data_IF_803673990812
#
_entry.id   IF_803673990812
#
_cell.length_a   1.000
_cell.length_b   1.000
_cell.length_c   1.000
_cell.angle_alpha   90.00
_cell.angle_beta   90.00
_cell.angle_gamma   90.00
#
_symmetry.space_group_name_H-M   'P 1'
#
loop_
_entity.id
_entity.type
_entity.pdbx_description
1 polymer ?
#
# COMPACT_ATOMS: atom_id res chain seq x y z
N UNK A 1 10.40 -5.35 9.49
CA UNK A 1 8.60 -5.19 9.66
C UNK A 1 8.82 -5.39 8.20
N UNK A 2 7.79 -6.14 7.32
CA UNK A 2 7.23 -5.88 5.85
C UNK A 2 5.63 -5.71 5.55
N UNK A 3 5.69 -4.82 4.76
CA UNK A 3 3.89 -4.65 4.66
C UNK A 3 3.48 -5.06 3.15
N UNK A 4 2.50 -6.54 3.99
CA UNK A 4 1.98 -7.15 2.57
C UNK A 4 0.80 -6.68 2.33
N UNK A 5 -0.17 -6.13 1.30
CA UNK A 5 -0.72 -5.39 0.98
C UNK A 5 -1.85 -6.35 -0.15
N UNK A 6 -2.81 -7.08 0.75
CA UNK A 6 -3.85 -7.85 -0.07
C UNK A 6 -4.57 -7.03 -0.25
N UNK A 7 -5.11 -6.58 -2.10
CA UNK A 7 -6.40 -5.80 -1.98
C UNK A 7 -7.85 -6.89 -2.62
N UNK A 8 -8.56 -6.31 -2.67
CA UNK A 8 -10.38 -6.68 -3.19
C UNK A 8 -10.68 -5.83 -4.21
N UNK A 9 -11.66 -6.44 -4.70
CA UNK A 9 -12.60 -5.67 -5.68
C UNK A 9 -13.18 -4.20 -5.21
N UNK A 10 -13.32 -3.91 -3.56
CA UNK A 10 -13.60 -2.76 -3.25
C UNK A 10 -12.36 -2.07 -2.66
N UNK A 11 -11.00 -2.27 -2.78
CA UNK A 11 -10.11 -1.56 -2.64
C UNK A 11 -8.64 -1.95 -3.86
N UNK A 12 -9.70 -2.09 -4.91
CA UNK A 12 -8.70 -2.62 -6.34
C UNK A 12 -8.00 -1.14 -7.06
N UNK A 13 -8.51 0.06 -6.57
CA UNK A 13 -7.86 1.74 -6.24
C UNK A 13 -7.32 1.39 -4.91
N UNK A 14 -5.94 1.31 -4.74
CA UNK A 14 -5.47 1.01 -2.92
C UNK A 14 -5.63 3.09 -2.65
N UNK A 15 -5.24 3.65 -3.46
CA UNK A 15 -4.66 5.12 -2.84
C UNK A 15 -6.16 5.56 -2.96
N UNK A 16 -6.83 5.46 -4.01
CA UNK A 16 -8.78 5.75 -3.53
C UNK A 16 -9.69 5.44 -2.89
N UNK A 17 -9.34 3.92 -2.29
CA UNK A 17 -9.76 3.51 -1.71
C UNK A 17 -9.41 4.14 -0.16
N UNK A 18 -8.14 3.66 0.37
CA UNK A 18 -7.72 4.38 1.87
C UNK A 18 -8.38 6.04 1.65
N UNK A 19 -8.27 6.87 0.88
CA UNK A 19 -9.06 7.91 0.80
C UNK A 19 -10.16 8.43 1.29
N UNK A 20 -11.66 7.33 0.23
CA UNK A 20 -12.75 7.05 0.61
C UNK A 20 -12.94 6.60 2.20
N UNK A 21 -12.01 5.99 2.60
CA UNK A 21 -12.07 5.26 4.09
C UNK A 21 -11.43 5.97 5.44
N UNK A 22 -11.16 7.48 4.89
CA UNK A 22 -10.44 8.23 6.07
C UNK A 22 -11.76 9.44 5.67
N UNK A 23 -12.25 9.70 5.10
CA UNK A 23 -13.24 10.56 4.53
C UNK A 23 -14.43 10.10 5.10
N UNK A 24 -14.82 8.86 5.54
CA UNK A 24 -16.04 8.60 6.27
C UNK A 24 -16.17 8.45 7.84
N UNK A 25 -15.09 9.34 7.93
CA UNK A 25 -14.66 10.00 9.39
C UNK A 25 -14.52 8.69 10.73
N UNK A 26 -13.92 7.20 10.02
CA UNK A 26 -13.97 6.35 10.45
C UNK A 26 -14.02 6.23 12.46
N UNK A 27 -12.70 6.80 12.40
CA UNK A 27 -11.96 7.23 13.96
C UNK A 27 -12.44 8.24 14.69
N UNK A 28 -13.59 8.48 14.97
CA UNK A 28 -14.36 9.78 15.59
C UNK A 28 -13.61 9.24 17.20
N UNK A 29 -13.06 9.65 18.10
CA UNK A 29 -12.73 9.55 19.46
C UNK A 29 -11.55 8.37 19.59
N UNK A 30 -10.79 8.10 18.84
CA UNK A 30 -9.45 6.92 18.30
C UNK A 30 -9.61 5.84 18.66
N UNK A 31 -10.63 5.18 18.43
CA UNK A 31 -10.81 3.79 18.36
C UNK A 31 -10.97 3.13 19.73
N UNK A 32 -10.77 2.02 20.56
CA UNK A 32 -11.15 1.21 21.16
C UNK A 32 -10.48 0.32 21.02
N UNK A 33 -9.63 -0.57 22.27
CA UNK A 33 -9.02 -1.32 22.88
C UNK A 33 -9.29 -2.84 22.96
N UNK A 34 -9.46 -4.10 22.55
CA UNK A 34 -9.63 -5.36 23.26
C UNK A 34 -8.10 -6.00 23.61
N UNK A 35 -8.29 -6.56 24.77
CA UNK A 35 -9.35 -6.68 25.74
C UNK A 35 -8.83 -4.94 26.51
N UNK A 36 -10.24 -4.84 27.77
CA UNK A 36 -10.21 -3.46 27.69
C UNK A 36 -8.96 -2.88 28.92
N UNK A 37 -8.43 -4.01 29.35
CA UNK A 37 -6.68 -3.71 29.79
C UNK A 37 -5.85 -4.62 29.69
N UNK A 38 -4.60 -3.81 28.75
CA UNK A 38 -3.18 -4.06 28.78
C UNK A 38 -2.60 -5.44 29.21
N UNK A 39 -2.09 -6.38 28.31
CA UNK A 39 -1.97 -6.30 26.74
C UNK A 39 -3.23 -6.41 25.86
N UNK A 40 -2.75 -5.75 24.88
CA UNK A 40 -4.51 -5.74 23.98
C UNK A 40 -3.80 -6.66 22.48
N UNK A 41 -5.38 -7.56 22.24
CA UNK A 41 -5.01 -8.34 21.65
C UNK A 41 -5.47 -7.50 20.02
N UNK A 42 -6.16 -6.46 20.36
CA UNK A 42 -6.71 -5.60 18.95
C UNK A 42 -7.10 -3.95 19.21
N UNK A 43 -6.89 -3.15 18.37
CA UNK A 43 -7.43 -1.65 18.74
C UNK A 43 -8.27 -1.62 17.45
N UNK A 44 -9.01 -0.79 17.41
CA UNK A 44 -10.63 -1.02 16.45
C UNK A 44 -10.97 0.09 16.18
N UNK A 45 -10.79 0.74 15.25
CA UNK A 45 -11.37 2.44 14.76
C UNK A 45 -12.43 2.48 13.76
N UNK A 46 -13.39 2.90 13.90
CA UNK A 46 -14.67 2.68 12.82
C UNK A 46 -15.81 3.21 13.13
N UNK A 47 -16.47 2.80 12.49
CA UNK A 47 -18.06 2.95 12.05
C UNK A 47 -18.62 1.80 11.45
N UNK A 48 -20.09 2.01 10.53
CA UNK A 48 -20.11 0.63 10.39
C UNK A 48 -19.99 0.70 8.48
N UNK A 49 -19.79 2.43 7.82
CA UNK A 49 -19.05 2.47 6.73
C UNK A 49 -17.51 2.74 6.99
N UNK A 50 -16.97 2.56 7.58
CA UNK A 50 -15.27 2.55 7.21
C UNK A 50 -14.91 2.04 8.83
N UNK A 51 -14.19 1.36 8.48
CA UNK A 51 -13.69 0.25 9.86
C UNK A 51 -12.08 0.21 9.22
N UNK A 52 -11.36 0.08 10.70
CA UNK A 52 -9.94 -0.67 10.36
C UNK A 52 -9.52 -1.52 12.25
N UNK A 53 -9.26 -2.58 11.96
CA UNK A 53 -8.67 -4.08 13.19
C UNK A 53 -7.18 -3.66 13.18
N UNK A 54 -6.48 -3.57 13.59
CA UNK A 54 -5.35 -4.05 14.31
C UNK A 54 -5.23 -5.13 15.18
N UNK A 55 -4.88 -6.23 14.63
CA UNK A 55 -4.25 -7.51 15.34
C UNK A 55 -2.92 -7.65 15.83
N UNK A 56 -2.99 -8.18 16.85
CA UNK A 56 -1.54 -8.79 17.62
C UNK A 56 -1.59 -8.79 19.40
N UNK A 57 -0.27 -8.90 19.64
CA UNK A 57 -0.21 -8.95 21.31
C UNK A 57 0.65 -7.84 21.80
N UNK A 58 -0.21 -6.63 21.58
CA UNK A 58 0.58 -4.87 22.08
C UNK A 58 0.33 -4.30 23.26
N UNK A 59 1.33 -3.63 23.93
CA UNK A 59 1.05 -2.19 24.74
C UNK A 59 1.02 -1.12 24.27
N UNK A 60 0.31 -0.10 24.00
CA UNK A 60 -0.51 1.35 23.45
C UNK A 60 -0.12 2.23 24.84
N UNK A 61 0.71 3.05 24.45
CA UNK A 61 0.59 4.01 25.17
C UNK A 61 0.81 5.44 23.72
N UNK A 62 -0.11 6.58 23.83
CA UNK A 62 0.42 7.50 22.69
C UNK A 62 2.02 7.69 22.31
N UNK A 63 1.80 7.06 20.94
CA UNK A 63 3.57 7.43 20.20
C UNK A 63 4.12 6.04 20.75
N UNK A 64 3.82 5.27 21.22
CA UNK A 64 4.88 3.78 21.78
C UNK A 64 3.81 2.52 21.87
N UNK A 65 3.50 1.99 20.36
CA UNK A 65 3.50 0.62 20.43
C UNK A 65 4.31 -0.04 20.57
N UNK A 66 4.12 -1.05 21.29
CA UNK A 66 5.22 -2.00 21.62
C UNK A 66 4.84 -3.80 21.54
N UNK A 67 5.50 -4.53 21.75
CA UNK A 67 4.67 -5.73 21.43
C UNK A 67 4.64 -6.57 20.05
N UNK A 68 3.79 -7.41 19.29
CA UNK A 68 4.03 -7.84 18.10
C UNK A 68 2.60 -7.43 17.51
N UNK A 69 2.45 -7.28 16.22
CA UNK A 69 1.45 -6.69 15.42
C UNK A 69 1.18 -7.49 14.37
N UNK A 70 0.06 -7.91 13.63
CA UNK A 70 0.17 -9.15 13.17
C UNK A 70 -0.87 -8.84 11.72
N UNK A 71 -1.87 -8.23 11.66
CA UNK A 71 -2.54 -7.48 10.73
C UNK A 71 -3.64 -6.29 10.69
N UNK A 72 -3.36 -5.08 10.03
CA UNK A 72 -3.85 -4.30 9.89
C UNK A 72 -5.22 -4.50 9.02
N UNK A 73 -6.18 -4.72 9.08
CA UNK A 73 -7.51 -4.79 8.19
C UNK A 73 -8.37 -3.87 8.36
N UNK A 74 -8.76 -3.32 7.14
CA UNK A 74 -9.57 -2.28 6.89
C UNK A 74 -10.76 -2.98 5.98
N UNK A 75 -12.44 -2.69 6.60
CA UNK A 75 -13.24 -2.50 5.70
C UNK A 75 -14.53 -2.33 6.54
N UNK A 76 -15.61 -2.57 6.68
CA UNK A 76 -16.92 -2.25 6.98
C UNK A 76 -17.68 -3.19 7.50
N UNK A 77 -18.45 -2.27 8.39
CA UNK A 77 -19.13 -3.31 9.09
C UNK A 77 -18.58 -3.92 10.85
N UNK A 78 -18.40 -2.69 11.20
CA UNK A 78 -17.74 -2.76 12.61
C UNK A 78 -18.69 -3.20 13.90
N UNK A 79 -17.92 -4.30 14.23
CA UNK A 79 -19.03 -5.02 15.65
C UNK A 79 -18.35 -5.25 16.40
N UNK A 80 -19.19 -5.19 17.72
CA UNK A 80 -18.12 -5.96 18.88
C UNK A 80 -17.74 -4.93 20.14
N UNK A 81 -16.60 -5.04 21.04
CA UNK A 81 -16.15 -3.92 21.80
C UNK A 81 -15.24 -4.74 22.69
N UNK A 82 -14.96 -4.23 23.55
CA UNK A 82 -13.45 -3.85 24.51
C UNK A 82 -13.87 -5.48 25.37
N UNK A 83 -15.15 -6.14 25.73
CA UNK A 83 -15.15 -7.30 26.34
C UNK A 83 -15.11 -8.73 25.63
N UNK A 84 -15.66 -7.91 24.05
CA UNK A 84 -15.69 -9.34 23.20
C UNK A 84 -15.08 -9.85 21.77
N UNK A 85 -14.33 -8.96 21.99
CA UNK A 85 -13.08 -8.41 20.78
C UNK A 85 -14.43 -7.61 19.92
N UNK A 86 -13.44 -7.18 18.47
CA UNK A 86 -14.09 -6.59 17.39
C UNK A 86 -13.83 -7.40 16.50
N UNK A 87 -14.81 -6.98 15.69
CA UNK A 87 -14.58 -7.94 13.74
C UNK A 87 -15.23 -7.65 12.97
N UNK A 88 -14.47 -7.14 11.62
CA UNK A 88 -15.39 -6.42 10.35
C UNK A 88 -16.65 -7.33 9.81
N UNK A 89 -17.33 -6.90 9.44
CA UNK A 89 -18.45 -7.48 8.36
C UNK A 89 -17.67 -8.04 7.15
N UNK A 90 -17.09 -7.20 6.52
CA UNK A 90 -16.38 -7.08 5.38
C UNK A 90 -15.23 -7.16 5.69
N UNK A 91 -13.90 -7.81 5.61
CA UNK A 91 -12.61 -6.80 5.03
C UNK A 91 -12.06 -6.57 3.83
N UNK A 92 -12.05 -6.01 3.25
CA UNK A 92 -11.56 -4.68 2.22
C UNK A 92 -10.46 -4.41 1.89
N UNK A 93 -9.94 -4.62 2.36
CA UNK A 93 -8.39 -4.03 2.63
C UNK A 93 -7.36 -5.15 3.36
N UNK A 94 -6.55 -5.99 3.37
CA UNK A 94 -6.01 -6.66 4.57
C UNK A 94 -3.91 -6.15 4.60
N UNK A 95 -3.53 -5.93 5.42
CA UNK A 95 -2.06 -5.54 5.70
C UNK A 95 -1.38 -6.17 6.69
N UNK A 96 -0.80 -7.73 5.50
CA UNK A 96 0.03 -8.50 6.90
C UNK A 96 1.37 -7.59 7.11
N UNK A 97 1.70 -7.80 8.33
CA UNK A 97 2.84 -7.04 8.98
C UNK A 97 3.80 -8.10 9.91
N UNK A 98 3.65 -9.51 9.74
CA UNK A 98 4.68 -10.61 9.38
C UNK A 98 4.82 -10.98 11.32
N UNK A 99 3.58 -10.26 12.02
CA UNK A 99 3.95 -10.64 13.60
C UNK A 99 5.13 -9.87 13.97
N UNK A 100 5.45 -8.75 13.10
CA UNK A 100 6.70 -7.93 13.76
C UNK A 100 6.80 -6.91 14.96
N UNK A 101 8.05 -7.06 15.68
CA UNK A 101 7.65 -5.49 16.53
C UNK A 101 7.21 -4.02 15.94
N UNK A 102 6.80 -3.59 16.08
CA UNK A 102 6.54 -2.37 15.51
C UNK A 102 7.78 -1.91 15.53
N UNK A 103 7.97 -0.89 14.53
CA UNK A 103 8.87 -0.27 14.44
C UNK A 103 7.99 1.76 14.16
N UNK A 104 9.14 2.63 14.91
CA UNK A 104 8.76 4.08 15.14
C UNK A 104 7.67 4.81 13.85
N UNK A 105 7.66 4.27 12.62
CA UNK A 105 6.89 4.57 11.53
C UNK A 105 5.60 4.22 12.13
N UNK A 106 5.42 2.72 12.33
CA UNK A 106 3.80 1.47 11.86
C UNK A 106 3.91 2.58 13.20
N UNK A 107 4.30 3.05 14.52
CA UNK A 107 3.59 3.49 15.46
C UNK A 107 2.87 4.54 15.14
N UNK A 108 3.60 5.57 14.41
CA UNK A 108 2.91 6.66 14.04
C UNK A 108 2.28 6.43 13.24
N UNK A 109 1.62 5.56 11.96
CA UNK A 109 1.33 4.96 11.56
C UNK A 109 -0.28 5.15 12.24
N UNK A 110 -0.28 4.37 13.21
CA UNK A 110 -1.45 3.73 14.26
C UNK A 110 -1.88 5.22 14.90
N UNK A 111 -1.09 6.13 15.30
CA UNK A 111 -1.47 7.29 16.01
C UNK A 111 -1.80 7.93 15.13
N UNK A 112 -1.53 8.57 13.51
CA UNK A 112 -2.23 8.75 12.56
C UNK A 112 -3.59 8.54 12.40
N UNK A 113 -3.98 7.16 12.21
CA UNK A 113 -5.09 6.47 11.95
C UNK A 113 -6.03 7.05 12.66
N UNK A 114 -5.55 7.08 14.55
CA UNK A 114 -6.28 7.22 15.80
C UNK A 114 -7.02 8.81 15.05
N UNK A 115 -6.22 9.69 14.43
CA UNK A 115 -6.29 10.79 14.61
C UNK A 115 -6.70 11.06 13.08
N UNK A 116 -7.41 10.04 12.36
CA UNK A 116 -7.78 10.71 11.19
C UNK A 116 -7.01 10.83 9.83
N UNK A 117 -6.00 10.84 10.06
CA UNK A 117 -4.93 10.88 8.97
C UNK A 117 -4.12 9.56 8.32
N UNK A 118 -4.26 9.04 7.15
CA UNK A 118 -3.32 8.95 6.54
C UNK A 118 -1.80 8.88 6.19
N UNK A 119 -1.57 10.08 6.50
CA UNK A 119 -0.12 10.53 6.10
C UNK A 119 0.99 9.62 6.39
N UNK A 120 0.93 9.52 7.75
CA UNK A 120 1.88 8.48 8.59
C UNK A 120 1.83 6.83 8.38
N UNK A 121 0.99 6.77 7.62
CA UNK A 121 0.30 5.28 6.90
C UNK A 121 1.44 5.22 5.72
N UNK A 122 1.32 6.11 4.82
CA UNK A 122 2.07 6.36 3.55
C UNK A 122 3.67 6.74 3.55
N UNK A 123 3.59 6.99 4.95
CA UNK A 123 4.89 7.27 5.62
C UNK A 123 5.88 6.17 5.86
N UNK A 124 5.14 5.07 6.78
CA UNK A 124 5.27 3.85 6.83
C UNK A 124 5.87 2.60 5.62
N UNK A 125 4.64 2.67 4.73
CA UNK A 125 4.79 2.21 3.73
C UNK A 125 6.53 2.55 2.87
N UNK A 126 6.47 4.03 2.42
CA UNK A 126 7.50 4.87 2.00
C UNK A 126 9.04 4.34 2.51
N UNK A 127 9.12 3.96 3.84
CA UNK A 127 10.23 3.56 5.25
C UNK A 127 10.47 1.78 4.64
N UNK A 128 9.21 1.25 4.30
CA UNK A 128 9.57 -0.38 4.39
C UNK A 128 9.18 -1.18 3.40
N UNK A 129 8.78 -0.59 2.15
CA UNK A 129 8.11 -0.45 1.01
C UNK A 129 6.83 -1.73 1.38
N UNK A 130 6.46 -1.83 -0.24
CA UNK A 130 5.18 -2.59 0.22
C UNK A 130 5.31 -4.08 -0.84
N UNK A 131 4.29 -4.86 -0.18
CA UNK A 131 4.22 -5.94 -1.35
C UNK A 131 2.50 -6.18 -1.66
N UNK A 132 2.52 -5.17 -2.88
CA UNK A 132 1.15 -5.05 -3.08
C UNK A 132 0.80 -6.73 -3.95
N UNK A 133 -1.09 -7.24 -3.49
CA UNK A 133 -1.41 -8.35 -4.49
C UNK A 133 -2.53 -7.59 -4.68
N UNK A 134 -2.53 -7.75 -5.54
CA UNK A 134 -4.26 -7.07 -6.78
C UNK A 134 -4.95 -8.05 -6.70
N UNK A 135 -6.01 -8.20 -7.48
CA UNK A 135 -6.94 -9.18 -7.99
C UNK A 135 -7.35 -9.76 -9.20
N UNK A 136 -8.19 -10.08 -9.63
CA UNK A 136 -9.03 -10.66 -11.01
C UNK A 136 -9.39 -10.16 -11.47
N UNK A 137 -9.56 -8.63 -11.42
CA UNK A 137 -10.16 -7.59 -12.13
C UNK A 137 -9.11 -6.45 -12.12
N UNK A 138 -9.43 -5.32 -13.09
CA UNK A 138 -9.05 -4.09 -13.02
C UNK A 138 -8.06 -3.84 -11.87
N UNK A 139 -6.36 -3.54 -11.42
CA UNK A 139 -6.44 -2.71 -9.82
C UNK A 139 -5.44 -1.60 -9.84
N UNK A 140 -5.63 -0.49 -9.54
CA UNK A 140 -4.42 -0.09 -9.05
C UNK A 140 -3.71 0.12 -8.17
N UNK A 141 -2.74 -0.27 -8.47
CA UNK A 141 -1.10 -0.35 -7.41
C UNK A 141 -0.54 0.75 -7.86
N UNK A 142 0.33 1.17 -6.33
CA UNK A 142 0.80 2.56 -6.26
C UNK A 142 2.27 2.24 -5.72
N UNK A 143 3.40 2.69 -6.31
CA UNK A 143 4.72 2.67 -5.14
C UNK A 143 4.50 3.76 -4.61
N UNK A 144 5.26 3.40 -3.55
CA UNK A 144 5.68 4.26 -2.47
C UNK A 144 7.50 4.58 -2.33
N UNK A 145 8.06 5.24 -1.80
CA UNK A 145 9.16 5.74 -1.51
C UNK A 145 10.03 4.76 -1.48
N UNK A 146 9.99 3.56 -0.83
CA UNK A 146 10.96 2.31 -0.51
C UNK A 146 10.69 0.80 -1.08
N UNK A 147 11.45 0.21 -1.32
CA UNK A 147 11.35 -0.98 -2.46
C UNK A 147 10.22 -1.86 -2.80
N UNK A 148 9.53 -1.47 -3.54
CA UNK A 148 8.17 -1.98 -3.75
C UNK A 148 8.05 -3.22 -4.80
N UNK A 149 7.21 -4.19 -4.59
CA UNK A 149 6.60 -5.40 -5.29
C UNK A 149 5.40 -5.23 -5.98
N UNK A 150 5.19 -5.34 -6.89
CA UNK A 150 3.50 -5.21 -7.22
C UNK A 150 3.26 -6.13 -8.45
N UNK A 151 2.16 -6.91 -7.45
CA UNK A 151 1.43 -8.45 -8.47
C UNK A 151 -0.11 -7.53 -9.13
N UNK A 152 -0.02 -7.28 -9.89
CA UNK A 152 -1.37 -6.93 -10.30
C UNK A 152 -2.62 -8.05 -10.69
N UNK A 153 -2.27 -9.52 -10.94
CA UNK A 153 -2.85 -10.65 -10.62
C UNK A 153 -3.30 -10.83 -12.18
N UNK A 154 -4.65 -10.34 -12.73
CA UNK A 154 -5.90 -10.00 -13.68
C UNK A 154 -6.09 -9.20 -14.21
N UNK A 155 -6.80 -9.55 -15.20
CA UNK A 155 -7.18 -8.20 -15.96
C UNK A 155 -6.18 -7.29 -16.19
N UNK A 156 -6.66 -5.71 -16.72
CA UNK A 156 -6.03 -4.85 -17.34
C UNK A 156 -5.57 -3.68 -15.91
N UNK A 157 -4.47 -3.96 -15.12
CA UNK A 157 -4.00 -3.44 -14.70
C UNK A 157 -3.10 -1.96 -14.60
N UNK A 158 -3.34 -1.01 -13.66
CA UNK A 158 -2.36 0.17 -13.47
C UNK A 158 -1.50 -0.01 -12.62
N UNK A 159 -0.03 0.25 -12.38
CA UNK A 159 1.12 0.49 -11.80
C UNK A 159 1.68 1.94 -11.59
N UNK A 160 1.13 2.56 -10.79
CA UNK A 160 1.42 4.12 -10.27
C UNK A 160 2.59 4.77 -9.92
N UNK A 161 3.77 5.13 -10.22
CA UNK A 161 4.78 5.53 -10.10
C UNK A 161 4.72 6.75 -10.34
N UNK A 162 4.29 7.46 -9.31
CA UNK A 162 3.59 9.61 -9.19
C UNK A 162 4.12 9.99 -7.93
N UNK A 163 4.91 10.51 -7.77
CA UNK A 163 5.64 11.28 -6.98
C UNK A 163 4.59 12.32 -5.95
N UNK A 164 3.46 12.60 -6.71
CA UNK A 164 2.50 13.81 -5.83
C UNK A 164 1.59 13.11 -5.51
N UNK A 165 1.57 11.64 -5.50
CA UNK A 165 0.01 11.05 -4.77
C UNK A 165 0.39 10.61 -3.28
N UNK A 166 1.94 10.50 -2.52
CA UNK A 166 2.15 10.38 -1.23
C UNK A 166 3.14 11.30 -1.18
N UNK A 167 3.39 12.40 -1.53
CA UNK A 167 4.42 13.12 -1.59
C UNK A 167 5.33 12.96 -1.40
N UNK A 168 5.99 11.76 -2.11
CA UNK A 168 7.26 11.17 -1.91
C UNK A 168 8.42 12.01 -2.92
N UNK A 169 9.92 11.79 -2.77
CA UNK A 169 10.90 12.19 -3.54
C UNK A 169 11.34 11.38 -4.70
N UNK A 170 11.42 9.64 -4.60
CA UNK A 170 11.76 9.17 -5.13
C UNK A 170 10.71 7.74 -5.11
N UNK A 171 10.88 6.87 -6.16
CA UNK A 171 9.92 5.59 -6.27
C UNK A 171 11.17 4.56 -5.52
N UNK A 172 12.06 4.18 -5.45
CA UNK A 172 12.51 3.27 -4.64
C UNK A 172 12.86 1.95 -5.83
N UNK A 173 13.42 1.27 -6.06
CA UNK A 173 14.04 -0.10 -6.55
C UNK A 173 12.76 -1.39 -6.54
N UNK A 174 11.47 -1.05 -7.47
CA UNK A 174 11.02 -1.87 -7.54
C UNK A 174 10.53 -2.66 -8.36
N UNK A 175 9.62 -3.97 -8.25
CA UNK A 175 9.52 -5.17 -9.20
C UNK A 175 7.95 -4.89 -9.18
N UNK A 176 7.84 -4.98 -10.75
CA UNK A 176 6.14 -5.48 -11.50
C UNK A 176 6.40 -6.81 -11.64
N UNK A 177 5.86 -8.34 -11.29
CA UNK A 177 5.76 -9.10 -11.07
C UNK A 177 5.13 -10.14 -12.24
N UNK A 178 4.09 -9.69 -12.84
CA UNK A 178 3.34 -10.07 -14.00
C UNK A 178 2.83 -9.62 -14.87
N UNK A 179 3.43 -8.30 -15.58
CA UNK A 179 3.02 -7.26 -16.54
C UNK A 179 2.93 -7.95 -17.87
N UNK A 180 1.35 -7.45 -17.71
CA UNK A 180 0.99 -7.83 -19.14
C UNK A 180 0.80 -6.98 -20.17
N UNK A 181 1.65 -7.04 -21.18
CA UNK A 181 2.47 -6.47 -22.21
C UNK A 181 1.50 -5.94 -23.41
N UNK A 182 0.08 -6.32 -23.23
CA UNK A 182 -1.09 -6.45 -24.35
C UNK A 182 -1.86 -5.61 -23.72
N UNK A 183 -1.88 -4.90 -22.55
CA UNK A 183 -3.05 -4.33 -21.64
C UNK A 183 -3.02 -3.56 -20.82
N UNK A 184 -2.21 -3.76 -19.92
CA UNK A 184 -1.44 -3.26 -18.66
C UNK A 184 -0.65 -1.95 -18.93
N UNK A 185 -0.74 -0.94 -17.91
CA UNK A 185 -0.29 0.47 -18.03
C UNK A 185 0.82 0.93 -16.81
N UNK A 186 1.79 1.49 -17.35
CA UNK A 186 2.46 1.94 -16.46
C UNK A 186 2.34 3.51 -16.34
N UNK A 187 1.75 3.96 -14.72
CA UNK A 187 1.96 6.04 -15.34
C UNK A 187 2.92 5.94 -14.25
N UNK A 188 3.58 7.07 -15.45
CA UNK A 188 4.96 7.94 -14.79
C UNK A 188 4.50 9.44 -14.11
N UNK A 189 4.42 9.60 -13.05
CA UNK A 189 4.20 11.21 -12.42
C UNK A 189 5.45 11.68 -11.86
N UNK A 190 6.77 12.03 -12.66
CA UNK A 190 7.83 12.09 -12.35
C UNK A 190 8.23 13.60 -12.94
N UNK A 191 9.79 13.70 -12.85
CA UNK A 191 9.87 15.33 -13.62
C UNK A 191 9.88 15.33 -15.14
N UNK A 192 10.23 16.21 -15.57
CA UNK A 192 10.09 16.22 -17.01
C UNK A 192 11.76 15.65 -17.86
N UNK A 193 12.32 14.63 -17.31
CA UNK A 193 13.47 13.51 -17.45
C UNK A 193 12.77 12.08 -17.95
N UNK A 194 11.69 12.10 -17.46
CA UNK A 194 10.72 11.10 -17.70
C UNK A 194 9.52 10.87 -17.44
N UNK A 195 9.12 11.73 -18.86
CA UNK A 195 7.69 12.43 -19.43
C UNK A 195 7.08 11.75 -20.42
N UNK A 196 7.96 11.20 -21.24
CA UNK A 196 7.54 10.17 -22.50
C UNK A 196 7.91 8.79 -22.61
N UNK A 197 7.74 8.09 -23.54
CA UNK A 197 7.71 6.73 -23.93
C UNK A 197 9.39 7.04 -24.51
N UNK A 198 9.87 7.64 -25.33
CA UNK A 198 11.29 8.22 -25.53
C UNK A 198 12.10 8.11 -24.77
N UNK A 199 11.89 8.60 -23.43
CA UNK A 199 12.77 8.48 -22.28
C UNK A 199 12.74 7.76 -21.74
N UNK A 200 11.94 6.79 -21.21
CA UNK A 200 11.78 5.82 -20.74
C UNK A 200 12.21 4.44 -21.58
N UNK A 201 12.41 4.27 -22.49
CA UNK A 201 12.44 3.30 -23.49
C UNK A 201 13.98 3.77 -23.21
N UNK A 202 14.50 5.12 -23.66
CA UNK A 202 15.86 5.02 -23.57
C UNK A 202 16.92 4.61 -22.35
N UNK A 203 15.80 4.60 -21.01
CA UNK A 203 16.48 4.27 -20.16
C UNK A 203 16.45 2.64 -19.58
N UNK A 204 15.54 1.98 -20.47
CA UNK A 204 14.89 0.99 -20.26
C UNK A 204 16.37 -0.24 -20.62
N UNK A 205 16.87 -1.36 -19.89
CA UNK A 205 17.50 -2.05 -20.43
C UNK A 205 16.80 -3.55 -20.28
N UNK A 206 17.78 -4.79 -21.26
CA UNK A 206 17.13 -5.80 -20.55
C UNK A 206 18.51 -6.67 -20.23
N UNK A 207 17.54 -7.31 -19.11
CA UNK A 207 18.30 -8.28 -17.49
C UNK A 207 18.26 -9.27 -17.51
N UNK A 208 18.91 -10.41 -16.76
CA UNK A 208 18.28 -11.70 -16.73
C UNK A 208 17.06 -12.13 -15.95
N UNK A 209 16.48 -10.79 -14.79
CA UNK A 209 15.56 -10.71 -14.36
C UNK A 209 14.17 -9.96 -15.28
N UNK A 210 14.32 -9.49 -16.54
CA UNK A 210 13.50 -8.97 -16.79
C UNK A 210 13.84 -6.86 -17.48
N UNK A 211 12.98 -6.13 -18.51
CA UNK A 211 13.44 -5.34 -18.65
C UNK A 211 13.23 -4.25 -17.63
N UNK A 212 14.75 -3.86 -17.14
CA UNK A 212 14.49 -2.61 -15.91
C UNK A 212 14.83 -0.82 -16.47
N UNK A 213 14.05 -0.51 -16.60
CA UNK A 213 13.99 1.23 -16.32
C UNK A 213 14.84 2.02 -15.26
N UNK A 214 16.13 2.45 -15.52
CA UNK A 214 17.04 3.17 -14.73
C UNK A 214 16.32 4.37 -14.77
N UNK A 215 15.56 5.02 -13.33
CA UNK A 215 14.89 6.40 -13.12
C UNK A 215 15.98 7.09 -12.71
N UNK A 216 17.51 6.61 -12.36
CA UNK A 216 18.73 7.32 -11.79
C UNK A 216 18.23 8.17 -10.19
N UNK A 217 18.00 9.05 -10.00
CA UNK A 217 17.78 9.37 -8.58
C UNK A 217 17.20 8.97 -7.75
N UNK A 218 15.70 8.93 -9.09
CA UNK A 218 14.45 8.41 -8.21
C UNK A 218 14.11 6.72 -8.26
N UNK A 219 15.21 5.57 -8.52
CA UNK A 219 15.18 4.93 -8.14
C UNK A 219 15.14 3.91 -9.68
N UNK A 220 14.60 2.53 -9.56
CA UNK A 220 14.46 1.97 -10.71
C UNK A 220 13.31 0.71 -10.97
N UNK A 221 12.51 0.43 -11.93
CA UNK A 221 11.52 -0.48 -11.93
C UNK A 221 12.03 -1.64 -12.72
N UNK A 222 11.72 -2.96 -12.24
CA UNK A 222 11.86 -4.27 -13.00
C UNK A 222 10.71 -4.70 -13.65
N UNK A 223 10.39 -4.70 -14.92
CA UNK A 223 9.15 -5.71 -15.00
C UNK A 223 9.62 -6.78 -15.38
N UNK A 224 9.43 -7.90 -14.52
CA UNK A 224 9.84 -9.53 -14.25
C UNK A 224 8.94 -10.07 -15.61
N UNK A 225 10.52 -10.81 -16.44
CA UNK A 225 9.80 -11.61 -17.56
C UNK A 225 9.90 -11.07 -18.29
N UNK A 226 9.73 -9.47 -18.52
CA UNK A 226 9.36 -9.07 -19.92
C UNK A 226 10.32 -8.04 -20.61
N UNK A 227 10.59 -8.57 -21.82
CA UNK A 227 12.03 -7.57 -22.70
C UNK A 227 11.83 -6.26 -23.43
N UNK A 228 12.49 -5.64 -23.50
CA UNK A 228 12.18 -4.16 -23.81
C UNK A 228 11.69 -3.49 -25.10
N UNK A 229 12.04 -5.35 -26.01
CA UNK A 229 11.06 -5.35 -27.20
C UNK A 229 9.51 -5.04 -27.31
N UNK A 230 9.46 -5.95 -26.31
CA UNK A 230 8.02 -6.39 -26.53
C UNK A 230 7.21 -4.74 -25.67
N UNK A 231 7.72 -4.11 -25.35
CA UNK A 231 7.06 -2.88 -24.74
C UNK A 231 6.78 -1.85 -26.25
N UNK A 232 5.85 -0.97 -25.51
CA UNK A 232 5.23 -0.21 -26.74
C UNK A 232 4.58 1.16 -26.02
N UNK A 233 4.29 2.37 -26.54
CA UNK A 233 3.86 4.17 -26.31
C UNK A 233 2.66 3.07 -25.78
N UNK A 234 1.52 2.40 -25.52
CA UNK A 234 0.57 2.25 -25.13
C UNK A 234 0.78 1.93 -23.58
N UNK A 235 1.81 0.78 -23.41
CA UNK A 235 1.75 0.52 -21.69
C UNK A 235 2.46 1.54 -21.08
N UNK A 236 2.21 3.03 -21.60
CA UNK A 236 3.18 4.25 -21.35
C UNK A 236 1.98 5.08 -20.88
N UNK A 237 1.84 5.60 -19.44
CA UNK A 237 1.09 6.99 -19.45
C UNK A 237 2.08 8.28 -18.33
N UNK A 238 1.79 9.15 -19.05
CA UNK A 238 2.43 10.55 -17.87
C UNK A 238 1.96 11.78 -17.43
N UNK A 239 1.72 12.42 -16.45
CA UNK A 239 0.80 12.72 -15.79
C UNK A 239 1.30 13.83 -14.82
#
# INVERSE_FOLDING_TARGET
MSATLTLTSASSDLVGYLGDWIYGDPVTGHGSFYPAASPYDQWAGGNTSASVILDGDFTYVQGNLQGTVDTLDFGTGLSGSSSTGFSLGTTELSIDLDSAGPIASFDSAIYGLMAGSLTNLYAYFAEVGTTQIGTSGDDVLYSFAGDDTLTGGGDSDTFNFNLDVNGAATVGDDVITDFAVTDELIVFGLDSSYDSYAEIIAATTDTGAGALIDLGAYGSITLAGVQVADLTTDNFAFV
#
